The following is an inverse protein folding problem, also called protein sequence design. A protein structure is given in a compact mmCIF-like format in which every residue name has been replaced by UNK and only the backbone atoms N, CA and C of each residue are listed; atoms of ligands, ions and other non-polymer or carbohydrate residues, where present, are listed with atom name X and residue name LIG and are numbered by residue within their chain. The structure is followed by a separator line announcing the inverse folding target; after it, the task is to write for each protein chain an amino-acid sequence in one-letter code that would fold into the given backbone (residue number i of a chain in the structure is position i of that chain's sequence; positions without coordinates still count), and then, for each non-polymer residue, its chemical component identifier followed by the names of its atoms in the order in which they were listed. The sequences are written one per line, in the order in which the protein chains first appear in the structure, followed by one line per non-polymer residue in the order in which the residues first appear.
data_IF_108896250112
#
_entry.id   IF_108896250112
#
_cell.length_a   1.000
_cell.length_b   1.000
_cell.length_c   1.000
_cell.angle_alpha   90.00
_cell.angle_beta   90.00
_cell.angle_gamma   90.00
#
_symmetry.space_group_name_H-M   'P 1'
#
loop_
_entity.id
_entity.type
_entity.pdbx_description
1 polymer ?
#
# COMPACT_ATOMS: atom_id res chain seq x y z
N UNK A 1 -23.14 11.70 -43.38
CA UNK A 1 -23.69 11.33 -42.50
C UNK A 1 -21.97 10.30 -41.61
N UNK A 2 -22.20 11.00 -40.05
CA UNK A 2 -20.99 11.01 -39.60
C UNK A 2 -20.88 9.74 -38.70
N UNK A 3 -20.19 9.36 -38.08
CA UNK A 3 -20.14 7.90 -37.13
C UNK A 3 -19.85 9.07 -36.37
N UNK A 4 -19.81 9.62 -35.72
CA UNK A 4 -20.23 10.45 -34.44
C UNK A 4 -21.55 10.97 -34.36
N UNK A 5 -22.33 11.03 -35.33
CA UNK A 5 -24.21 10.92 -35.17
C UNK A 5 -24.58 9.23 -34.49
N UNK A 6 -23.62 8.35 -35.24
CA UNK A 6 -24.38 7.21 -34.94
C UNK A 6 -23.75 6.84 -33.15
N UNK A 7 -22.50 7.31 -32.76
CA UNK A 7 -22.41 7.38 -31.43
C UNK A 7 -23.11 8.01 -30.39
N UNK A 8 -23.77 9.48 -30.94
CA UNK A 8 -24.81 9.95 -30.23
C UNK A 8 -26.27 9.52 -29.96
N UNK A 9 -26.97 9.01 -31.00
CA UNK A 9 -28.15 7.87 -31.12
C UNK A 9 -27.82 6.75 -30.96
N UNK A 10 -26.69 6.07 -30.53
CA UNK A 10 -26.62 4.51 -29.76
C UNK A 10 -26.83 5.11 -28.24
N UNK A 11 -26.37 6.26 -27.24
CA UNK A 11 -25.83 6.80 -25.95
C UNK A 11 -27.61 7.32 -25.86
N UNK A 12 -28.43 8.10 -26.60
CA UNK A 12 -29.83 8.14 -26.04
C UNK A 12 -31.11 7.07 -25.67
N UNK A 13 -30.74 6.12 -26.56
CA UNK A 13 -32.30 5.09 -26.74
C UNK A 13 -32.10 4.04 -25.36
N UNK A 14 -30.59 3.81 -24.60
CA UNK A 14 -30.44 2.49 -23.22
C UNK A 14 -30.23 2.89 -21.96
N UNK A 15 -31.03 4.22 -21.87
CA UNK A 15 -30.88 4.87 -20.59
C UNK A 15 -31.56 4.33 -18.86
N UNK A 16 -32.07 3.11 -19.54
CA UNK A 16 -32.35 1.84 -18.59
C UNK A 16 -31.61 0.70 -18.38
N UNK A 17 -30.40 0.30 -19.22
CA UNK A 17 -29.54 -0.68 -18.29
C UNK A 17 -28.01 -0.42 -18.50
N UNK A 18 -27.49 0.37 -18.07
CA UNK A 18 -26.26 1.17 -17.64
C UNK A 18 -25.61 0.80 -16.24
N UNK A 19 -26.39 0.29 -15.46
CA UNK A 19 -25.79 0.11 -13.92
C UNK A 19 -25.17 -0.70 -13.82
N UNK A 20 -25.24 -1.88 -14.59
CA UNK A 20 -23.96 -3.17 -14.08
C UNK A 20 -23.02 -2.91 -15.24
N UNK A 21 -22.89 -2.32 -16.24
CA UNK A 21 -21.82 -1.92 -17.20
C UNK A 21 -20.76 -0.80 -16.61
N UNK A 22 -21.14 0.47 -15.98
CA UNK A 22 -20.04 0.93 -14.94
C UNK A 22 -19.25 0.15 -13.89
N UNK A 23 -18.63 -0.83 -14.17
CA UNK A 23 -17.57 -1.45 -13.27
C UNK A 23 -16.71 -0.36 -12.60
N UNK A 24 -16.73 -0.13 -11.48
CA UNK A 24 -16.06 0.51 -10.84
C UNK A 24 -15.09 1.17 -11.31
N UNK A 25 -14.89 2.71 -11.44
CA UNK A 25 -13.96 3.55 -11.91
C UNK A 25 -12.72 2.97 -12.01
N UNK A 26 -12.52 2.78 -10.65
CA UNK A 26 -11.14 2.22 -10.44
C UNK A 26 -10.56 0.99 -10.84
N UNK A 27 -11.38 0.15 -11.51
CA UNK A 27 -11.17 -1.42 -11.89
C UNK A 27 -11.18 -0.79 -13.11
N UNK A 28 -12.02 0.12 -13.69
CA UNK A 28 -11.43 0.70 -15.41
C UNK A 28 -10.12 1.01 -15.47
N UNK A 29 -9.34 2.12 -14.37
CA UNK A 29 -8.08 2.52 -14.40
C UNK A 29 -7.24 1.79 -14.06
N UNK A 30 -7.86 0.47 -13.23
CA UNK A 30 -6.42 -0.57 -13.11
C UNK A 30 -6.05 -1.15 -14.47
N UNK A 31 -7.71 -1.72 -15.05
CA UNK A 31 -7.83 -2.79 -16.44
C UNK A 31 -6.55 -1.50 -17.26
N UNK A 32 -6.68 -0.03 -17.73
CA UNK A 32 -6.12 0.76 -18.53
C UNK A 32 -4.29 0.94 -18.83
N UNK A 33 -4.12 0.86 -16.93
CA UNK A 33 -2.52 0.61 -16.42
C UNK A 33 -2.05 -0.93 -17.01
N UNK A 34 -3.02 -1.78 -16.76
CA UNK A 34 -2.37 -3.35 -17.27
C UNK A 34 -1.92 -3.32 -18.60
N UNK A 35 -3.03 -2.67 -19.77
CA UNK A 35 -2.99 -2.45 -21.09
C UNK A 35 -1.82 -2.11 -21.09
N UNK A 36 -1.63 -0.86 -20.87
CA UNK A 36 -0.33 0.13 -20.58
C UNK A 36 0.99 -0.11 -20.10
N UNK A 37 1.53 -1.69 -19.40
CA UNK A 37 2.35 -2.30 -18.96
C UNK A 37 2.43 -3.28 -20.25
N UNK A 38 1.54 -3.84 -20.48
CA UNK A 38 1.62 -4.79 -21.80
C UNK A 38 2.10 -4.19 -22.53
N UNK A 39 2.10 -2.94 -23.30
CA UNK A 39 2.03 -2.17 -24.72
C UNK A 39 3.38 -1.64 -24.25
N UNK A 40 4.09 -1.58 -23.23
CA UNK A 40 5.39 -1.23 -22.77
C UNK A 40 6.39 -2.57 -23.03
N UNK A 41 5.98 -3.89 -22.49
CA UNK A 41 6.46 -4.26 -22.57
C UNK A 41 6.54 -4.89 -23.97
N UNK A 42 5.78 -4.83 -24.78
CA UNK A 42 5.52 -5.20 -26.34
C UNK A 42 6.80 -4.03 -27.19
N UNK A 43 6.68 -2.89 -26.43
CA UNK A 43 7.75 -1.60 -26.89
C UNK A 43 9.32 -2.05 -26.41
N UNK A 44 9.50 -2.70 -25.56
CA UNK A 44 10.87 -2.80 -24.85
C UNK A 44 10.87 -3.89 -25.68
N UNK A 45 10.42 -5.03 -26.34
CA UNK A 45 10.58 -6.03 -27.29
C UNK A 45 11.21 -5.64 -28.81
N UNK A 46 10.45 -4.65 -28.92
CA UNK A 46 10.79 -4.17 -30.01
C UNK A 46 12.26 -3.30 -30.24
N UNK A 47 12.23 -2.19 -28.94
CA UNK A 47 13.55 -1.79 -28.91
C UNK A 47 14.62 -2.64 -28.69
N UNK A 48 14.36 -3.73 -28.55
CA UNK A 48 15.52 -4.71 -28.04
C UNK A 48 15.91 -5.21 -29.79
N UNK A 49 14.95 -6.19 -30.40
CA UNK A 49 15.30 -5.94 -31.55
C UNK A 49 15.94 -4.99 -32.47
N UNK A 50 15.15 -3.89 -32.44
CA UNK A 50 15.79 -2.70 -33.32
C UNK A 50 17.51 -2.50 -32.93
N UNK A 51 17.82 -2.97 -31.56
CA UNK A 51 19.00 -2.62 -30.63
C UNK A 51 20.01 -3.55 -31.47
N UNK A 52 19.62 -4.68 -31.46
CA UNK A 52 20.05 -6.11 -32.02
C UNK A 52 20.33 -5.90 -33.23
N UNK A 53 20.00 -5.51 -34.17
CA UNK A 53 19.96 -4.80 -35.37
C UNK A 53 20.86 -3.70 -35.68
N UNK A 54 20.91 -2.65 -34.67
CA UNK A 54 22.21 -2.22 -34.82
C UNK A 54 23.45 -2.60 -34.67
N UNK A 55 23.59 -3.72 -33.61
CA UNK A 55 24.98 -3.97 -33.08
C UNK A 55 25.30 -5.49 -34.00
N UNK A 56 24.45 -5.61 -35.00
CA UNK A 56 24.91 -6.72 -35.80
C UNK A 56 25.50 -5.84 -37.25
N UNK A 57 24.88 -4.79 -37.14
CA UNK A 57 25.09 -3.74 -38.90
C UNK A 57 26.42 -3.57 -37.88
N UNK A 58 26.94 -2.85 -36.92
CA UNK A 58 27.99 -2.18 -36.38
C UNK A 58 29.11 -3.02 -36.40
N UNK A 59 29.18 -4.50 -35.99
CA UNK A 59 29.85 -6.03 -36.57
C UNK A 59 30.07 -6.11 -37.45
N UNK A 60 29.31 -5.79 -38.61
CA UNK A 60 29.50 -6.19 -40.65
C UNK A 60 30.00 -4.90 -40.59
N UNK A 61 29.95 -4.03 -40.40
CA UNK A 61 30.85 -2.78 -40.63
C UNK A 61 32.14 -3.05 -40.32
N UNK A 62 32.69 -3.27 -38.88
CA UNK A 62 33.66 -3.48 -38.00
C UNK A 62 34.69 -4.94 -38.92
N UNK A 63 33.95 -5.72 -39.00
CA UNK A 63 34.59 -6.74 -39.92
C UNK A 63 34.78 -6.51 -41.40
N UNK A 64 34.26 -5.91 -42.32
CA UNK A 64 34.42 -5.50 -43.31
C UNK A 64 35.83 -4.27 -43.24
N UNK A 65 35.86 -3.41 -42.44
CA UNK A 65 36.83 -2.78 -42.20
C UNK A 65 38.15 -3.34 -42.25
N UNK A 66 37.84 -4.84 -40.98
CA UNK A 66 39.40 -5.25 -41.03
C UNK A 66 39.23 -6.20 -42.13
N UNK A 67 38.29 -6.87 -43.09
CA UNK A 67 38.73 -7.26 -44.28
C UNK A 67 39.61 -6.15 -45.23
N UNK A 68 38.96 -4.38 -45.54
CA UNK A 68 39.53 -3.82 -46.47
C UNK A 68 41.14 -3.62 -45.52
N UNK A 69 41.70 -3.76 -44.32
CA UNK A 69 42.83 -3.46 -44.08
C UNK A 69 43.96 -4.55 -44.36
N UNK A 70 43.02 -6.18 -44.24
CA UNK A 70 44.13 -7.39 -44.57
C UNK A 70 44.09 -7.59 -46.04
N UNK A 71 43.64 -6.86 -47.35
CA UNK A 71 43.38 -6.72 -48.70
C UNK A 71 44.82 -5.63 -48.68
N UNK A 72 44.74 -4.81 -47.82
CA UNK A 72 45.93 -2.82 -47.97
C UNK A 72 47.48 -4.01 -47.54
N UNK A 73 47.41 -4.79 -46.30
CA UNK A 73 48.55 -5.38 -46.28
C UNK A 73 48.97 -6.21 -47.06
N UNK A 74 48.30 -7.00 -47.73
CA UNK A 74 48.42 -8.24 -48.69
C UNK A 74 48.97 -7.06 -49.57
N UNK A 75 48.28 -6.59 -50.27
CA UNK A 75 49.20 -5.57 -51.36
C UNK A 75 50.53 -4.68 -51.32
N UNK A 76 50.27 -4.31 -49.94
CA UNK A 76 51.79 -3.82 -49.72
C UNK A 76 52.96 -5.22 -49.74
N UNK A 77 52.72 -6.19 -49.00
CA UNK A 77 53.44 -7.16 -49.12
C UNK A 77 54.10 -7.66 -50.32
N UNK A 78 52.91 -7.53 -51.71
CA UNK A 78 53.55 -8.29 -53.07
C UNK A 78 54.05 -7.27 -53.22
N UNK A 79 54.29 -5.45 -53.24
CA UNK A 79 54.78 -4.91 -53.67
C UNK A 79 56.74 -5.04 -52.96
N UNK A 80 56.37 -5.41 -52.04
CA UNK A 80 57.77 -5.50 -51.03
C UNK A 80 58.20 -7.15 -51.75
N UNK A 81 57.59 -7.78 -51.92
CA UNK A 81 58.20 -9.10 -52.84
C UNK A 81 59.17 -8.66 -54.14
N UNK A 82 58.24 -8.13 -54.73
CA UNK A 82 58.43 -7.50 -55.94
C UNK A 82 60.08 -6.52 -55.74
N UNK A 83 60.21 -5.69 -54.83
CA UNK A 83 61.36 -4.93 -54.40
C UNK A 83 62.47 -5.99 -54.13
N UNK A 84 62.09 -6.67 -53.23
CA UNK A 84 63.01 -7.88 -53.26
C UNK A 84 63.44 -8.91 -54.27
N UNK A 85 62.80 -8.86 -55.15
CA UNK A 85 63.01 -9.60 -56.43
C UNK A 85 62.95 -11.30 -55.79
N UNK A 86 62.06 -11.28 -55.04
CA UNK A 86 61.16 -12.78 -54.52
C UNK A 86 60.22 -12.84 -55.49
N UNK A 87 59.74 -11.90 -56.54
CA UNK A 87 58.09 -11.98 -57.76
C UNK A 87 58.29 -10.87 -58.50
N UNK A 88 58.62 -11.39 -59.95
CA UNK A 88 58.45 -10.31 -60.85
C UNK A 88 57.56 -9.19 -60.87
N UNK A 89 58.06 -8.05 -61.53
CA UNK A 89 57.55 -6.94 -61.11
C UNK A 89 56.08 -6.59 -61.49
N UNK A 90 56.05 -7.24 -62.70
CA UNK A 90 54.34 -7.13 -63.36
C UNK A 90 53.52 -7.76 -63.16
N UNK A 91 53.81 -9.54 -62.06
CA UNK A 91 53.22 -10.00 -61.77
C UNK A 91 52.62 -9.42 -60.17
N UNK A 92 53.48 -9.26 -59.68
CA UNK A 92 53.59 -8.50 -58.19
C UNK A 92 52.35 -7.42 -58.84
N UNK A 93 52.73 -5.96 -59.70
CA UNK A 93 51.85 -5.13 -59.75
C UNK A 93 50.39 -5.35 -60.11
N UNK A 94 50.29 -6.36 -60.98
CA UNK A 94 48.84 -7.07 -61.56
C UNK A 94 48.42 -7.74 -60.34
N UNK A 95 48.73 -8.57 -59.19
CA UNK A 95 48.08 -8.88 -57.96
C UNK A 95 47.87 -8.20 -56.94
N UNK A 96 48.64 -6.98 -57.37
CA UNK A 96 48.50 -5.88 -55.76
C UNK A 96 47.19 -4.89 -56.53
N UNK A 97 47.35 -5.00 -58.04
CA UNK A 97 45.82 -4.42 -58.56
C UNK A 97 44.41 -4.93 -58.17
N UNK A 98 44.76 -6.17 -57.97
CA UNK A 98 43.69 -7.16 -58.35
C UNK A 98 42.99 -7.02 -56.69
N UNK A 99 44.10 -7.22 -55.42
CA UNK A 99 43.64 -7.61 -54.57
C UNK A 99 43.17 -6.06 -54.04
N UNK A 100 43.66 -4.91 -54.76
CA UNK A 100 42.84 -3.12 -54.14
C UNK A 100 41.85 -3.06 -54.42
N UNK A 101 41.56 -3.47 -55.91
CA UNK A 101 39.81 -3.69 -56.05
C UNK A 101 39.27 -4.55 -55.39
N UNK A 102 39.43 -5.68 -54.59
CA UNK A 102 39.11 -6.21 -53.23
C UNK A 102 38.68 -5.43 -51.84
N UNK A 103 39.93 -4.69 -51.94
CA UNK A 103 40.02 -3.56 -50.97
C UNK A 103 38.37 -2.44 -50.99
N UNK A 104 38.48 -2.37 -52.14
CA UNK A 104 37.56 -1.37 -52.54
C UNK A 104 36.06 -1.86 -52.19
N UNK A 105 35.80 -2.81 -52.71
CA UNK A 105 34.65 -3.85 -52.93
C UNK A 105 34.34 -3.84 -51.40
N UNK A 106 35.25 -4.36 -50.36
CA UNK A 106 34.95 -4.04 -49.09
C UNK A 106 34.77 -2.98 -47.91
N UNK A 107 35.27 -1.93 -48.54
CA UNK A 107 35.27 -0.44 -48.29
C UNK A 107 33.84 -0.17 -48.18
N UNK A 108 33.70 -0.30 -49.70
CA UNK A 108 32.15 0.27 -49.99
C UNK A 108 31.10 -0.48 -49.30
N UNK A 109 30.92 -2.26 -48.94
CA UNK A 109 30.81 -2.55 -48.29
C UNK A 109 30.49 -1.91 -46.44
N UNK A 110 31.88 -1.91 -46.00
CA UNK A 110 31.78 -1.04 -44.90
C UNK A 110 31.01 0.22 -44.69
N UNK A 111 31.31 0.96 -45.79
CA UNK A 111 30.81 2.14 -45.34
C UNK A 111 29.34 2.03 -45.60
N UNK A 112 28.39 1.20 -46.25
CA UNK A 112 26.72 0.80 -46.36
C UNK A 112 26.55 0.56 -45.08
N UNK A 113 27.41 -0.78 -44.49
CA UNK A 113 26.95 -1.14 -42.94
C UNK A 113 26.85 0.12 -42.09
N UNK A 114 28.05 0.91 -42.11
CA UNK A 114 27.96 2.00 -41.36
C UNK A 114 26.84 3.45 -41.39
N UNK A 115 26.37 3.44 -42.47
CA UNK A 115 25.56 3.96 -42.53
C UNK A 115 23.90 3.64 -42.26
N UNK A 116 23.71 2.27 -42.29
CA UNK A 116 22.69 1.15 -41.54
C UNK A 116 23.04 1.64 -40.37
N UNK A 117 24.29 1.02 -39.25
CA UNK A 117 24.19 1.12 -38.40
C UNK A 117 23.71 2.52 -37.80
N UNK A 118 23.69 3.64 -37.99
CA UNK A 118 22.90 4.88 -37.64
C UNK A 118 22.44 5.19 -37.60
N UNK A 119 21.45 4.41 -38.59
CA UNK A 119 20.29 4.28 -38.94
C UNK A 119 19.33 3.56 -37.93
N UNK A 120 19.65 2.55 -37.76
CA UNK A 120 19.61 1.81 -36.73
C UNK A 120 19.18 2.05 -35.10
N UNK A 121 20.93 2.63 -35.08
CA UNK A 121 21.04 3.36 -33.69
C UNK A 121 19.88 4.63 -33.54
N UNK A 122 19.55 5.36 -34.54
CA UNK A 122 19.07 6.71 -34.14
C UNK A 122 17.47 6.13 -34.09
N UNK A 123 17.12 5.01 -34.44
CA UNK A 123 15.97 4.66 -34.22
C UNK A 123 15.75 3.93 -32.83
N UNK A 124 17.02 2.81 -32.25
CA UNK A 124 16.76 2.65 -31.00
C UNK A 124 16.97 3.70 -30.16
N UNK A 125 17.66 4.72 -30.30
CA UNK A 125 17.40 6.07 -29.23
C UNK A 125 16.37 6.67 -29.18
N UNK A 126 15.40 7.12 -30.45
CA UNK A 126 14.33 7.39 -30.34
C UNK A 126 13.14 6.49 -29.69
N UNK A 127 12.77 5.18 -29.84
CA UNK A 127 12.29 4.19 -28.92
C UNK A 127 12.80 3.89 -27.81
N UNK A 128 13.75 4.65 -27.18
CA UNK A 128 14.27 4.93 -25.84
C UNK A 128 13.39 5.62 -25.12
N UNK A 129 13.97 7.18 -25.76
CA UNK A 129 13.37 8.20 -25.15
C UNK A 129 11.50 7.78 -25.03
N UNK A 130 10.72 7.52 -25.83
CA UNK A 130 9.54 7.28 -25.70
C UNK A 130 9.27 6.15 -25.06
N UNK A 131 9.98 5.23 -25.11
CA UNK A 131 9.60 4.41 -24.13
C UNK A 131 9.67 4.47 -22.36
N UNK A 132 10.96 5.90 -22.16
CA UNK A 132 11.08 6.29 -21.17
C UNK A 132 9.97 6.87 -20.51
N UNK A 133 9.45 7.58 -21.74
CA UNK A 133 8.33 8.63 -21.36
C UNK A 133 6.83 7.79 -21.12
N UNK A 134 6.78 6.69 -21.64
CA UNK A 134 5.57 6.02 -20.84
C UNK A 134 5.74 5.15 -19.73
N UNK A 135 7.09 4.86 -19.54
CA UNK A 135 7.32 4.44 -18.21
C UNK A 135 7.08 5.48 -16.94
N UNK A 136 7.52 6.95 -17.12
CA UNK A 136 7.17 8.05 -16.54
C UNK A 136 5.42 7.71 -16.22
N UNK A 137 5.24 7.92 -17.14
CA UNK A 137 3.17 7.98 -17.76
C UNK A 137 2.59 6.51 -16.63
N UNK A 138 3.22 5.48 -17.09
CA UNK A 138 2.70 4.67 -16.00
C UNK A 138 3.04 4.84 -14.72
N UNK A 139 4.24 5.03 -13.98
CA UNK A 139 4.41 4.75 -13.03
C UNK A 139 3.53 6.25 -12.14
N UNK A 140 3.45 7.45 -12.93
CA UNK A 140 2.53 8.48 -12.51
C UNK A 140 1.16 8.18 -12.55
N UNK A 141 0.49 7.16 -13.01
CA UNK A 141 -0.87 6.49 -13.09
C UNK A 141 -1.24 5.58 -11.96
N UNK A 142 -0.53 4.77 -11.53
CA UNK A 142 -0.44 4.06 -10.80
C UNK A 142 -0.17 4.80 -9.14
N UNK A 143 0.90 5.70 -9.08
CA UNK A 143 0.46 6.75 -7.94
C UNK A 143 -0.51 7.02 -7.93
N UNK A 144 -1.37 8.00 -8.49
CA UNK A 144 -2.79 8.00 -8.84
C UNK A 144 -3.88 7.18 -8.70
N UNK A 145 -3.35 6.05 -8.87
CA UNK A 145 -4.64 5.23 -8.75
C UNK A 145 -4.73 4.43 -7.32
N UNK A 146 -3.46 4.64 -6.32
CA UNK A 146 -3.13 3.91 -4.74
C UNK A 146 -3.58 5.72 -4.52
N UNK A 147 -4.04 6.53 -4.49
CA UNK A 147 -4.48 7.86 -4.03
C UNK A 147 -5.87 7.65 -4.35
N UNK A 148 -6.76 7.28 -5.38
CA UNK A 148 -7.80 7.71 -5.72
C UNK A 148 -8.71 6.52 -5.21
N UNK A 149 -8.06 5.42 -5.38
CA UNK A 149 -8.31 3.88 -4.44
C UNK A 149 -9.16 4.15 -2.71
N UNK A 150 -7.68 5.05 -2.15
CA UNK A 150 -7.80 4.94 -0.59
C UNK A 150 -9.18 6.38 -0.69
N UNK A 151 -8.97 7.17 -1.27
CA UNK A 151 -10.22 8.40 -1.36
C UNK A 151 -11.29 7.90 -2.08
N UNK A 152 -11.63 6.73 -2.90
CA UNK A 152 -12.83 6.14 -3.32
C UNK A 152 -13.78 5.14 -1.97
N UNK A 153 -12.79 4.31 -1.45
CA UNK A 153 -12.89 3.65 0.04
C UNK A 153 -13.08 4.51 1.23
N UNK A 154 -12.91 5.39 1.21
CA UNK A 154 -12.93 6.31 1.99
C UNK A 154 -14.33 6.93 2.09
N UNK A 155 -14.58 7.60 0.59
CA UNK A 155 -16.11 8.24 0.66
C UNK A 155 -17.10 7.34 0.49
N UNK A 156 -16.95 6.01 0.54
CA UNK A 156 -17.67 4.55 0.82
C UNK A 156 -18.02 4.60 1.54
N UNK A 157 -17.33 4.51 2.69
CA UNK A 157 -17.53 4.50 4.20
C UNK A 157 -17.97 5.48 4.47
N UNK A 158 -17.60 6.75 4.47
CA UNK A 158 -18.86 7.83 4.90
C UNK A 158 -19.92 7.83 4.05
N UNK A 159 -20.32 7.70 2.97
CA UNK A 159 -21.48 7.39 2.60
C UNK A 159 -22.21 5.74 3.17
N UNK A 160 -21.47 5.01 3.57
CA UNK A 160 -22.13 3.74 4.13
C UNK A 160 -22.69 4.43 5.44
N UNK A 161 -21.68 5.17 6.96
CA UNK A 161 -22.55 5.88 7.70
C UNK A 161 -22.86 6.69 7.89
N UNK A 162 -23.51 7.41 6.66
CA UNK A 162 -23.97 8.40 6.48
C UNK A 162 -25.37 7.92 6.59
N UNK A 163 -25.97 6.63 5.73
CA UNK A 163 -27.12 6.20 5.23
C UNK A 163 -27.22 5.01 6.44
N UNK A 164 -26.60 4.69 7.31
CA UNK A 164 -26.58 4.12 8.34
C UNK A 164 -27.59 5.32 9.26
N UNK A 165 -27.05 6.04 9.61
CA UNK A 165 -27.38 7.73 10.19
C UNK A 165 -28.61 8.24 9.73
N UNK A 166 -28.97 8.20 8.32
CA UNK A 166 -30.56 8.66 7.87
C UNK A 166 -31.35 7.21 7.86
N UNK A 167 -30.98 6.10 7.85
CA UNK A 167 -31.93 5.05 8.08
C UNK A 167 -31.89 4.85 9.84
N UNK A 168 -31.34 5.12 10.49
CA UNK A 168 -31.33 4.89 12.19
C UNK A 168 -32.68 6.51 12.10
N UNK A 169 -33.77 5.99 12.46
CA UNK A 169 -35.11 6.64 12.58
C UNK A 169 -35.10 7.04 13.99
N UNK A 170 -35.10 8.11 14.72
CA UNK A 170 -35.09 8.67 16.06
C UNK A 170 -36.46 8.09 16.76
N UNK A 171 -36.73 7.45 16.31
CA UNK A 171 -38.14 6.98 16.88
C UNK A 171 -37.91 5.60 17.56
N UNK A 172 -36.91 5.05 16.66
CA UNK A 172 -36.55 3.56 17.21
C UNK A 172 -35.80 3.48 18.51
N UNK A 173 -34.74 4.62 18.73
CA UNK A 173 -34.02 4.57 19.78
C UNK A 173 -34.97 4.84 21.16
N UNK A 174 -35.88 5.71 20.98
CA UNK A 174 -37.31 6.04 21.54
C UNK A 174 -37.93 4.60 22.02
N UNK A 175 -38.31 4.30 20.98
CA UNK A 175 -39.29 2.84 21.36
C UNK A 175 -38.27 2.27 22.27
N UNK A 176 -36.99 1.67 22.01
CA UNK A 176 -36.26 0.94 22.38
C UNK A 176 -35.77 1.24 23.81
N UNK A 177 -35.36 2.59 24.16
CA UNK A 177 -35.70 2.81 25.52
C UNK A 177 -36.53 2.92 26.49
N UNK A 178 -38.08 3.25 26.21
CA UNK A 178 -39.45 2.79 26.12
C UNK A 178 -39.67 1.32 26.84
N UNK A 179 -38.84 0.67 25.84
CA UNK A 179 -39.31 -0.98 25.73
C UNK A 179 -38.39 -1.64 27.17
N UNK A 180 -36.97 -0.83 27.36
CA UNK A 180 -36.14 -0.79 27.89
C UNK A 180 -36.83 -0.54 29.61
N UNK A 181 -37.54 0.32 29.63
CA UNK A 181 -37.99 1.48 30.96
C UNK A 181 -39.10 0.57 31.45
N UNK A 182 -39.74 -0.12 30.61
CA UNK A 182 -41.28 -1.08 30.78
C UNK A 182 -40.55 -2.26 31.62
N UNK A 183 -39.67 -2.77 30.72
CA UNK A 183 -38.89 -4.09 31.53
C UNK A 183 -38.25 -3.77 32.71
N UNK A 184 -38.00 -2.66 32.86
CA UNK A 184 -36.68 -2.55 34.30
C UNK A 184 -38.13 -2.49 35.45
N UNK A 185 -39.28 -1.91 35.03
CA UNK A 185 -40.48 -1.56 35.95
C UNK A 185 -40.81 -2.63 36.61
N UNK A 186 -41.10 -4.15 35.44
CA UNK A 186 -41.51 -5.37 35.50
C UNK A 186 -41.09 -6.06 36.17
N UNK A 187 -39.38 -6.22 36.18
CA UNK A 187 -38.37 -6.48 36.91
C UNK A 187 -38.14 -5.70 38.62
N UNK A 188 -38.59 -4.65 38.39
CA UNK A 188 -38.74 -4.36 39.64
C UNK A 188 -39.88 -4.86 40.22
N UNK A 189 -41.29 -5.07 39.95
CA UNK A 189 -42.23 -5.38 40.69
C UNK A 189 -41.85 -6.68 40.66
N UNK A 190 -41.82 -7.63 40.14
CA UNK A 190 -41.46 -8.95 40.33
C UNK A 190 -40.23 -8.83 41.41
N UNK A 191 -39.07 -8.56 41.77
CA UNK A 191 -38.15 -8.12 42.57
C UNK A 191 -39.13 -7.82 44.36
N UNK A 192 -40.22 -7.09 43.99
CA UNK A 192 -40.94 -6.28 45.31
C UNK A 192 -42.00 -8.04 45.55
N UNK A 193 -42.58 -8.45 44.81
CA UNK A 193 -43.02 -9.31 44.83
C UNK A 193 -42.89 -10.78 45.02
N UNK A 194 -41.39 -11.35 44.88
CA UNK A 194 -40.69 -12.04 45.53
C UNK A 194 -40.08 -11.47 46.98
N UNK A 195 -40.06 -9.86 47.40
CA UNK A 195 -39.66 -9.38 48.57
C UNK A 195 -41.15 -10.08 49.47
N UNK A 196 -42.12 -9.59 48.79
CA UNK A 196 -43.22 -10.01 49.80
C UNK A 196 -43.75 -11.76 50.20
N UNK A 197 -43.23 -12.64 48.99
CA UNK A 197 -43.20 -14.08 49.30
C UNK A 197 -42.26 -14.36 50.31
N UNK A 198 -41.14 -13.67 50.36
CA UNK A 198 -39.82 -13.80 51.39
C UNK A 198 -40.19 -13.76 52.78
N UNK A 199 -41.36 -12.61 52.72
CA UNK A 199 -41.89 -12.28 54.28
C UNK A 199 -43.07 -12.96 54.99
N UNK A 200 -43.69 -13.66 53.74
CA UNK A 200 -45.27 -14.84 53.59
C UNK A 200 -44.79 -16.00 54.30
N UNK A 201 -43.44 -16.44 53.72
CA UNK A 201 -42.86 -18.17 54.32
C UNK A 201 -42.16 -18.31 55.30
N UNK A 202 -42.10 -16.59 56.21
CA UNK A 202 -41.76 -17.32 57.61
C UNK A 202 -42.88 -16.86 59.14
N UNK A 203 -44.05 -17.08 58.07
CA UNK A 203 -45.19 -17.11 59.05
C UNK A 203 -45.16 -19.03 60.17
N UNK A 204 -45.23 -19.72 59.35
CA UNK A 204 -45.23 -20.93 60.19
C UNK A 204 -44.31 -21.73 60.57
N UNK A 205 -42.91 -21.17 60.27
CA UNK A 205 -41.84 -21.64 61.28
C UNK A 205 -41.83 -21.08 62.83
N UNK A 206 -42.37 -19.87 62.64
CA UNK A 206 -42.48 -19.04 63.77
C UNK A 206 -43.61 -19.36 64.54
N UNK A 207 -44.26 -20.08 63.75
CA UNK A 207 -45.46 -20.57 65.06
C UNK A 207 -45.11 -21.43 65.72
N UNK A 208 -44.44 -22.89 65.13
CA UNK A 208 -44.37 -23.96 65.33
C UNK A 208 -43.19 -23.46 66.77
N UNK A 209 -42.43 -23.22 66.55
CA UNK A 209 -41.05 -22.56 67.56
C UNK A 209 -41.36 -21.91 68.68
N UNK A 210 -42.87 -21.18 69.01
CA UNK A 210 -43.67 -20.78 69.68
C UNK A 210 -44.57 -21.90 70.43
N UNK A 211 -44.99 -22.80 69.97
CA UNK A 211 -45.58 -23.91 70.56
C UNK A 211 -44.38 -24.77 70.86
N UNK A 212 -43.31 -25.16 70.57
CA UNK A 212 -42.18 -26.05 71.29
C UNK A 212 -41.39 -25.16 72.60
N UNK A 213 -41.79 -24.13 72.71
CA UNK A 213 -40.51 -23.18 73.67
C UNK A 213 -39.17 -24.08 74.75
N UNK A 214 -38.17 -23.39 74.28
CA UNK A 214 -36.61 -23.40 74.39
C UNK A 214 -36.36 -22.39 75.56
N UNK A 215 -36.22 -23.32 76.67
CA UNK A 215 -35.50 -22.64 77.94
C UNK A 215 -34.30 -22.25 78.13
N UNK A 216 -33.44 -22.08 76.48
CA UNK A 216 -32.07 -22.06 76.68
C UNK A 216 -31.51 -20.35 76.97
N UNK A 217 -32.65 -19.57 76.43
CA UNK A 217 -31.52 -17.73 76.36
C UNK A 217 -32.14 -17.41 77.40
N UNK A 218 -32.17 -17.76 78.30
CA UNK A 218 -32.44 -17.30 79.84
C UNK A 218 -31.05 -17.59 81.06
N UNK A 219 -30.58 -18.80 80.55
CA UNK A 219 -29.41 -19.30 81.10
C UNK A 219 -28.12 -18.92 80.33
N UNK A 220 -28.31 -18.68 79.02
CA UNK A 220 -26.96 -18.48 78.79
C UNK A 220 -26.57 -17.17 78.59
N UNK A 221 -27.47 -15.93 78.66
CA UNK A 221 -27.31 -14.52 79.36
C UNK A 221 -26.51 -14.19 80.43
N UNK A 222 -27.04 -14.93 81.47
CA UNK A 222 -26.48 -14.94 83.16
C UNK A 222 -25.30 -15.45 82.63
N UNK A 223 -25.48 -17.06 82.30
CA UNK A 223 -23.71 -17.62 82.50
C UNK A 223 -23.13 -16.09 81.90
N UNK A 224 -22.96 -15.75 80.39
CA UNK A 224 -21.88 -14.98 80.23
C UNK A 224 -21.84 -13.81 80.72
N UNK A 225 -22.80 -13.18 81.99
CA UNK A 225 -22.34 -12.09 82.71
C UNK A 225 -21.25 -12.47 83.65
N UNK A 226 -21.63 -13.70 84.54
CA UNK A 226 -20.84 -14.23 85.32
C UNK A 226 -19.61 -14.45 85.14
N UNK A 227 -19.41 -15.15 83.67
CA UNK A 227 -18.07 -15.46 83.40
C UNK A 227 -17.27 -14.26 82.77
N UNK A 228 -17.83 -13.27 82.52
CA UNK A 228 -17.52 -11.61 82.14
C UNK A 228 -17.06 -11.15 83.57
N UNK A 229 -17.34 -11.12 84.57
CA UNK A 229 -17.23 -10.38 85.65
C UNK A 229 -16.14 -11.35 86.31
N UNK A 230 -15.90 -12.57 86.33
CA UNK A 230 -14.71 -13.40 86.75
C UNK A 230 -13.79 -13.20 85.76
N UNK A 231 -13.77 -12.89 84.71
CA UNK A 231 -12.40 -12.59 83.70
C UNK A 231 -12.31 -11.22 84.02
N UNK A 232 -12.30 -10.06 84.33
CA UNK A 232 -11.83 -8.96 84.63
C UNK A 232 -12.12 -8.21 83.36
N UNK A 233 -12.67 -8.52 82.11
CA UNK A 233 -12.95 -7.73 80.67
C UNK A 233 -13.70 -6.49 81.13
N UNK A 234 -13.60 -5.45 81.78
CA UNK A 234 -13.58 -4.00 81.14
C UNK A 234 -12.26 -3.59 80.82
N UNK A 235 -12.45 -3.09 79.67
CA UNK A 235 -11.41 -1.90 79.32
C UNK A 235 -10.92 -2.11 77.76
N UNK A 236 -11.17 -2.03 76.51
CA UNK A 236 -10.46 -0.64 76.10
C UNK A 236 -10.86 -0.51 74.78
N UNK A 237 -11.35 0.48 74.34
CA UNK A 237 -11.73 1.96 73.32
C UNK A 237 -10.64 1.75 72.43
N UNK A 238 -10.53 2.19 70.96
CA UNK A 238 -9.51 2.35 69.76
C UNK A 238 -8.73 3.39 70.00
N UNK A 239 -7.99 3.40 69.10
CA UNK A 239 -7.87 3.80 67.90
C UNK A 239 -6.98 3.16 66.59
N UNK A 240 -7.10 3.88 65.12
CA UNK A 240 -5.65 4.11 64.50
C UNK A 240 -5.73 3.26 63.57
N UNK A 241 -5.94 3.66 62.35
CA UNK A 241 -4.69 3.82 60.95
C UNK A 241 -5.49 4.76 60.21
N UNK A 242 -4.80 5.98 59.87
CA UNK A 242 -4.66 7.19 58.59
C UNK A 242 -4.21 6.71 57.60
N UNK A 243 -4.08 7.40 56.65
CA UNK A 243 -2.91 8.21 55.85
C UNK A 243 -4.24 8.36 54.03
N UNK A 244 -4.24 9.03 53.30
CA UNK A 244 -3.84 10.50 53.70
C UNK A 244 -3.95 11.15 52.24
N UNK A 245 -5.02 12.15 51.99
CA UNK A 245 -4.28 13.31 50.61
C UNK A 245 -4.12 14.43 51.29
N UNK A 246 -3.30 15.38 50.59
CA UNK A 246 -3.71 16.37 49.75
C UNK A 246 -2.37 17.03 49.14
N UNK A 247 -3.40 17.85 47.54
CA UNK A 247 -2.59 19.20 47.36
C UNK A 247 -1.93 19.63 46.33
N UNK A 248 -2.19 20.32 44.78
CA UNK A 248 -2.28 21.24 44.57
C UNK A 248 -0.79 22.21 44.58
N UNK A 249 -0.29 22.60 43.53
CA UNK A 249 -0.09 24.09 43.41
C UNK A 249 1.63 24.94 43.64
N UNK A 250 2.51 25.01 42.70
CA UNK A 250 2.65 25.64 41.89
C UNK A 250 3.97 26.79 42.07
N UNK A 251 4.97 26.94 40.98
CA UNK A 251 5.98 28.24 40.97
C UNK A 251 7.07 27.77 40.36
N UNK A 252 7.42 28.44 38.97
CA UNK A 252 8.82 29.52 38.54
C UNK A 252 9.68 29.26 38.74
N UNK A 253 10.88 29.19 37.54
CA UNK A 253 11.97 29.70 37.74
C UNK A 253 12.89 28.66 36.56
N UNK A 254 12.97 29.86 35.17
CA UNK A 254 14.34 30.09 34.96
C UNK A 254 15.48 29.20 34.51
N UNK A 255 15.92 29.25 33.24
CA UNK A 255 16.87 29.97 32.50
C UNK A 255 17.20 29.55 31.68
N UNK A 256 17.23 31.08 30.50
CA UNK A 256 17.41 30.19 29.02
C UNK A 256 19.55 30.73 28.62
N UNK A 257 20.06 30.20 28.06
CA UNK A 257 20.89 30.95 27.24
C UNK A 257 22.64 30.57 28.04
N UNK A 258 23.77 30.16 27.11
CA UNK A 258 24.94 31.30 27.15
C UNK A 258 25.08 31.04 26.08
N UNK A 259 25.13 32.17 25.29
CA UNK A 259 25.96 32.88 24.20
C UNK A 259 27.01 33.94 24.83
N UNK A 260 28.22 34.29 24.84
CA UNK A 260 28.44 34.94 23.75
C UNK A 260 30.15 34.33 23.44
N UNK A 261 30.78 34.85 22.11
CA UNK A 261 31.72 35.73 22.05
C UNK A 261 33.10 34.86 20.93
N UNK A 262 33.52 35.73 20.11
CA UNK A 262 33.67 36.66 19.55
C UNK A 262 34.87 36.36 18.01
N UNK A 263 34.42 37.22 17.40
CA UNK A 263 35.02 38.34 16.70
C UNK A 263 35.78 37.85 15.63
N UNK A 264 35.49 38.60 14.17
CA UNK A 264 35.87 39.84 13.47
C UNK A 264 37.09 39.74 12.53
N UNK A 265 36.81 40.78 11.71
CA UNK A 265 38.37 40.42 10.75
C UNK A 265 38.38 39.40 9.70
#
# INVERSE_FOLDING_TARGET
MSMFQRVRTFFSAEAHAVVDKLEDPIKMTEQGIRDLKTDLRSSMTGLAEVKALAIRTRKEAEEQTRVASDYERKAVLLLERSQSGQLEPAEAERLATEVLARREEATQRATRATSEYEQHQRMADQLQSKISGLKSTVGRYENELVTLRARSQTANSVKKINKQLSGMDPTGTVAMLEKMKARVDEEESLAQAYGEILEEDTGVDRELERALGNPAQVQASQSLLELKAKLGMDTKALPGARLQLPESTGGAGSEAVPAPRTGQA
#
